data_IF_120288134604
#
_entry.id   IF_120288134604
#
_cell.length_a   1.000
_cell.length_b   1.000
_cell.length_c   1.000
_cell.angle_alpha   90.00
_cell.angle_beta   90.00
_cell.angle_gamma   90.00
#
_symmetry.space_group_name_H-M   'P 1'
#
loop_
_entity.id
_entity.type
_entity.pdbx_description
1 polymer ?
#
# COMPACT_ATOMS: atom_id res chain seq x y z
N UNK A 1 38.00 -9.11 -3.19
CA UNK A 1 37.04 -7.80 -2.30
C UNK A 1 36.06 -8.50 -1.55
N UNK A 2 36.54 -8.09 -0.41
CA UNK A 2 35.96 -8.83 0.68
C UNK A 2 34.33 -9.29 1.48
N UNK A 3 33.93 -10.23 1.87
CA UNK A 3 32.29 -10.21 2.47
C UNK A 3 32.19 -9.46 2.92
N UNK A 4 33.15 -9.56 4.29
CA UNK A 4 32.99 -8.62 5.27
C UNK A 4 32.03 -6.97 4.74
N UNK A 5 33.12 -6.51 3.63
CA UNK A 5 32.58 -5.69 2.84
C UNK A 5 31.47 -5.23 2.40
N UNK A 6 30.82 -6.10 1.66
CA UNK A 6 29.43 -6.40 1.05
C UNK A 6 28.38 -6.35 2.21
N UNK A 7 28.89 -7.11 3.42
CA UNK A 7 27.70 -7.25 4.81
C UNK A 7 27.66 -5.68 5.18
N UNK A 8 28.73 -4.85 5.60
CA UNK A 8 28.91 -3.42 6.18
C UNK A 8 28.36 -2.61 5.13
N UNK A 9 28.11 -2.94 3.48
CA UNK A 9 27.60 -1.31 2.76
C UNK A 9 26.19 -2.15 2.92
N UNK A 10 25.48 -3.44 2.53
CA UNK A 10 24.15 -3.68 2.81
C UNK A 10 23.56 -2.97 4.55
N UNK A 11 24.75 -3.24 5.52
CA UNK A 11 24.15 -2.97 6.41
C UNK A 11 23.68 -1.19 6.69
N UNK A 12 25.15 -0.39 6.29
CA UNK A 12 24.43 0.95 5.75
C UNK A 12 23.58 1.77 4.88
N UNK A 13 23.48 0.70 3.90
CA UNK A 13 22.20 0.87 3.14
C UNK A 13 20.73 0.58 3.85
N UNK A 14 20.58 -0.38 4.64
CA UNK A 14 19.37 -0.50 5.30
C UNK A 14 19.26 0.56 6.68
N UNK A 15 20.17 0.92 7.05
CA UNK A 15 20.27 1.79 8.17
C UNK A 15 19.70 3.50 7.85
N UNK A 16 20.40 3.71 6.05
CA UNK A 16 20.42 4.62 5.67
C UNK A 16 19.00 4.74 5.31
N UNK A 17 17.90 3.65 4.57
CA UNK A 17 17.54 3.34 3.66
C UNK A 17 16.18 3.67 4.84
N UNK A 18 15.85 2.79 5.86
CA UNK A 18 15.49 3.08 7.62
C UNK A 18 15.39 4.38 7.89
N UNK A 19 16.05 5.58 8.17
CA UNK A 19 16.00 7.05 8.39
C UNK A 19 15.59 7.56 7.07
N UNK A 20 15.43 7.64 5.88
CA UNK A 20 14.75 8.23 4.77
C UNK A 20 13.08 7.56 4.90
N UNK A 21 12.75 6.31 5.02
CA UNK A 21 11.33 5.92 5.10
C UNK A 21 10.72 6.41 6.63
N UNK A 22 11.64 6.54 7.67
CA UNK A 22 11.13 7.40 8.73
C UNK A 22 10.91 8.64 8.77
N UNK A 23 11.92 9.15 8.30
CA UNK A 23 11.30 10.66 7.62
C UNK A 23 10.53 10.86 6.81
N UNK A 24 10.22 10.35 5.43
CA UNK A 24 9.21 10.56 4.28
C UNK A 24 7.91 9.94 5.15
N UNK A 25 7.43 8.90 5.63
CA UNK A 25 6.49 8.61 6.11
C UNK A 25 6.57 8.03 7.72
N UNK A 26 6.27 8.84 8.47
CA UNK A 26 6.14 8.53 9.77
C UNK A 26 4.45 7.87 10.13
N UNK A 27 4.19 7.82 8.87
CA UNK A 27 2.77 6.87 9.79
C UNK A 27 2.81 5.93 9.56
N UNK A 28 2.18 4.70 10.36
CA UNK A 28 2.17 3.48 9.99
C UNK A 28 0.69 3.32 9.22
N UNK A 29 0.99 2.56 8.14
CA UNK A 29 0.38 2.33 7.12
C UNK A 29 -0.41 1.36 7.38
N UNK A 30 0.19 -0.06 7.88
CA UNK A 30 0.08 -1.37 8.25
C UNK A 30 -0.69 -1.48 9.62
N UNK A 31 -0.91 -0.83 10.52
CA UNK A 31 -2.12 -0.77 11.36
C UNK A 31 -3.50 -0.74 10.43
N UNK A 32 -3.94 0.03 9.99
CA UNK A 32 -5.03 0.40 9.21
C UNK A 32 -5.27 -0.81 8.44
N UNK A 33 -4.07 -1.52 7.55
CA UNK A 33 -4.09 -2.28 6.56
C UNK A 33 -4.44 -3.41 7.05
N UNK A 34 -3.69 -3.78 8.46
CA UNK A 34 -4.59 -5.27 9.12
C UNK A 34 -5.51 -5.14 9.87
N UNK A 35 -6.14 -3.92 10.62
CA UNK A 35 -7.74 -4.11 10.55
C UNK A 35 -8.46 -4.33 9.59
N UNK A 36 -8.53 -3.13 8.57
CA UNK A 36 -9.25 -3.32 7.84
C UNK A 36 -9.02 -4.91 6.38
N UNK A 37 -8.26 -5.61 6.73
CA UNK A 37 -7.98 -7.40 6.01
C UNK A 37 -8.54 -7.57 7.59
N UNK A 38 -8.63 -7.77 8.97
CA UNK A 38 -9.03 -8.77 9.40
C UNK A 38 -10.74 -8.32 9.72
N UNK A 39 -11.54 -7.13 8.93
CA UNK A 39 -12.30 -6.84 9.30
C UNK A 39 -13.42 -7.55 7.94
N UNK A 40 -12.64 -8.22 6.73
CA UNK A 40 -13.29 -8.74 5.74
C UNK A 40 -13.67 -10.46 6.19
N UNK A 41 -14.87 -10.77 5.62
CA UNK A 41 -15.02 -11.79 5.51
C UNK A 41 -15.75 -12.50 4.47
N UNK A 42 -14.81 -13.60 4.22
CA UNK A 42 -14.91 -14.77 3.31
C UNK A 42 -14.58 -13.55 1.95
N UNK A 43 -15.39 -14.05 1.13
CA UNK A 43 -15.16 -13.38 -0.33
C UNK A 43 -15.84 -12.36 -0.56
N UNK A 44 -15.77 -11.77 0.45
CA UNK A 44 -16.73 -10.06 0.69
C UNK A 44 -15.55 -9.46 -0.63
N UNK A 45 -16.49 -8.58 -1.31
CA UNK A 45 -15.17 -7.75 -2.27
C UNK A 45 -14.56 -8.71 -3.62
N UNK A 46 -15.02 -10.08 -3.79
CA UNK A 46 -14.41 -10.71 -4.36
C UNK A 46 -14.71 -10.16 -5.68
N UNK A 47 -16.62 -9.76 -6.47
CA UNK A 47 -16.87 -9.16 -7.36
C UNK A 47 -16.62 -8.14 -7.93
N UNK A 48 -15.60 -7.24 -7.40
CA UNK A 48 -14.78 -6.02 -7.65
C UNK A 48 -13.35 -6.18 -7.88
N UNK A 49 -13.04 -6.98 -7.51
CA UNK A 49 -11.79 -7.93 -8.16
C UNK A 49 -12.19 -8.34 -9.75
N UNK A 50 -13.00 -9.02 -9.82
CA UNK A 50 -13.62 -9.71 -10.74
C UNK A 50 -14.30 -8.60 -12.04
N UNK A 51 -14.33 -7.89 -11.57
CA UNK A 51 -14.98 -6.65 -12.57
C UNK A 51 -14.29 -6.14 -13.39
N UNK A 52 -15.07 -6.04 -14.46
CA UNK A 52 -13.79 -5.25 -15.93
C UNK A 52 -13.21 -4.59 -15.58
N UNK A 53 -14.10 -2.99 -14.91
CA UNK A 53 -13.42 -2.26 -14.45
C UNK A 53 -12.10 -2.20 -13.84
N UNK A 54 -11.68 -3.22 -12.68
CA UNK A 54 -10.98 -3.53 -12.01
C UNK A 54 -9.22 -4.23 -12.77
N UNK A 55 -10.14 -4.69 -13.40
CA UNK A 55 -9.06 -5.71 -14.78
C UNK A 55 -8.84 -5.00 -16.03
N UNK A 56 -9.45 -3.92 -16.04
CA UNK A 56 -8.75 -3.02 -17.58
C UNK A 56 -8.23 -1.92 -16.54
N UNK A 57 -8.31 -1.44 -15.48
CA UNK A 57 -7.58 -0.94 -14.58
C UNK A 57 -6.31 -1.43 -14.82
N UNK A 58 -6.28 -2.20 -14.48
CA UNK A 58 -4.48 -3.17 -13.73
C UNK A 58 -4.19 -3.55 -14.88
N UNK A 59 -4.74 -3.79 -16.18
CA UNK A 59 -3.91 -4.31 -17.46
C UNK A 59 -3.21 -2.61 -18.27
N UNK A 60 -4.04 -1.63 -17.89
CA UNK A 60 -3.37 -0.07 -18.87
C UNK A 60 -2.75 0.22 -17.73
N UNK A 61 -1.20 0.95 -18.21
CA UNK A 61 0.03 1.63 -17.68
C UNK A 61 -0.70 3.54 -17.80
N UNK A 62 -1.05 3.40 -16.58
CA UNK A 62 -0.78 5.15 -15.99
C UNK A 62 -2.57 5.17 -16.02
N UNK A 63 -3.20 4.18 -15.44
CA UNK A 63 -4.49 3.48 -15.72
C UNK A 63 -5.05 4.56 -14.07
N UNK A 64 -6.12 5.29 -14.07
CA UNK A 64 -7.00 5.56 -12.48
C UNK A 64 -8.55 5.34 -12.83
N UNK A 65 -8.42 4.69 -11.22
CA UNK A 65 -10.06 4.10 -10.71
C UNK A 65 -10.58 4.39 -9.71
N UNK A 66 -10.94 5.45 -9.89
CA UNK A 66 -12.23 6.05 -8.82
C UNK A 66 -13.18 4.93 -8.58
N UNK A 67 -12.95 4.70 -6.95
CA UNK A 67 -14.38 3.64 -6.21
C UNK A 67 -15.45 4.83 -5.28
N UNK A 68 -16.62 5.18 -5.77
CA UNK A 68 -17.14 5.77 -4.93
C UNK A 68 -18.50 4.78 -3.98
N UNK A 69 -18.37 5.36 -3.21
CA UNK A 69 -19.66 4.49 -2.62
C UNK A 69 -20.45 5.22 -1.25
N UNK A 70 -21.41 4.93 -0.74
CA UNK A 70 -21.88 5.50 0.27
C UNK A 70 -21.08 5.76 1.86
N UNK A 71 -21.29 6.24 2.73
CA UNK A 71 -20.39 5.44 4.19
C UNK A 71 -20.63 4.21 4.42
N UNK A 72 -20.29 3.90 5.64
CA UNK A 72 -20.67 2.45 5.66
C UNK A 72 -20.01 1.16 4.74
N UNK A 73 -20.27 1.44 3.29
CA UNK A 73 -20.30 0.51 2.52
C UNK A 73 -18.77 -0.54 2.19
N UNK A 74 -17.80 -0.52 3.32
CA UNK A 74 -16.62 -1.31 3.09
C UNK A 74 -15.66 -1.57 2.39
N UNK A 75 -15.83 0.10 1.95
CA UNK A 75 -14.40 1.13 1.00
C UNK A 75 -13.13 0.59 1.32
N UNK A 76 -13.09 0.51 2.78
CA UNK A 76 -11.80 0.48 3.54
C UNK A 76 -11.26 -0.75 3.18
N UNK A 77 -11.98 -1.77 3.58
CA UNK A 77 -12.24 -3.24 3.27
C UNK A 77 -11.88 -3.83 2.41
N UNK A 78 -12.56 -3.10 1.31
CA UNK A 78 -12.46 -3.33 -0.46
C UNK A 78 -10.82 -2.60 -0.51
N UNK A 79 -10.69 -2.12 -0.07
CA UNK A 79 -8.93 -1.64 -0.89
C UNK A 79 -8.44 -2.53 0.16
N UNK A 80 -8.63 -2.53 1.41
CA UNK A 80 -7.26 -3.87 1.71
C UNK A 80 -7.18 -4.91 0.94
N UNK A 81 -8.49 -5.59 0.10
CA UNK A 81 -8.60 -6.71 -0.50
C UNK A 81 -7.89 -6.00 -1.96
N UNK A 82 -8.00 -5.36 -2.45
CA UNK A 82 -7.09 -4.55 -3.86
C UNK A 82 -5.40 -5.05 -3.20
N UNK A 83 -4.83 -4.34 -2.15
CA UNK A 83 -3.27 -4.01 -2.15
C UNK A 83 -3.02 -5.57 -1.43
N UNK A 84 -3.88 -6.26 -1.04
CA UNK A 84 -3.45 -7.79 -0.74
C UNK A 84 -3.68 -8.50 -2.20
N UNK A 85 -4.30 -8.22 -3.16
CA UNK A 85 -4.22 -9.03 -4.08
C UNK A 85 -3.54 -8.29 -5.34
N UNK A 86 -2.91 -7.13 -5.41
CA UNK A 86 -1.48 -6.85 -5.46
C UNK A 86 -0.24 -7.32 -5.31
N UNK A 87 -0.01 -7.43 -3.78
CA UNK A 87 1.02 -7.90 -3.73
C UNK A 87 0.85 -9.60 -3.78
N UNK A 88 0.02 -10.02 -4.15
CA UNK A 88 -0.01 -11.45 -3.99
C UNK A 88 0.66 -11.85 -5.27
N UNK A 89 0.08 -11.29 -6.54
CA UNK A 89 -0.12 -11.42 -8.08
C UNK A 89 0.45 -10.82 -9.24
N UNK A 90 1.17 -9.31 -8.56
CA UNK A 90 1.27 -8.26 -9.32
C UNK A 90 2.65 -7.87 -9.30
N UNK A 91 2.95 -7.63 -7.56
CA UNK A 91 4.01 -7.10 -7.47
C UNK A 91 5.20 -7.73 -7.21
N UNK A 92 6.34 -7.51 -8.30
CA UNK A 92 7.30 -8.32 -8.59
C UNK A 92 8.91 -7.79 -8.12
N UNK A 93 9.98 -8.09 -8.90
CA UNK A 93 11.39 -7.49 -8.38
C UNK A 93 11.63 -5.98 -8.90
N UNK A 94 10.50 -5.98 -10.05
CA UNK A 94 10.54 -4.70 -10.93
C UNK A 94 9.18 -3.63 -10.47
N UNK A 95 8.36 -4.02 -9.42
CA UNK A 95 6.71 -3.22 -9.34
C UNK A 95 7.15 -2.91 -8.43
N UNK A 96 6.95 -1.24 -7.96
CA UNK A 96 6.97 -0.91 -6.53
C UNK A 96 5.15 -0.68 -6.68
N UNK A 97 4.51 -0.59 -5.39
CA UNK A 97 3.32 -1.17 -4.52
C UNK A 97 3.39 0.22 -3.52
N UNK A 98 2.93 1.35 -3.93
CA UNK A 98 2.37 2.52 -2.63
C UNK A 98 0.95 2.34 -2.39
N UNK A 99 0.97 2.47 -0.69
CA UNK A 99 -0.63 2.70 -0.66
C UNK A 99 -0.14 3.53 1.02
N UNK A 100 -1.67 4.23 0.96
CA UNK A 100 -1.87 4.90 2.09
C UNK A 100 -3.23 5.15 2.62
N UNK A 101 -3.99 5.03 4.00
CA UNK A 101 -4.32 5.11 4.78
C UNK A 101 -4.88 6.52 5.04
N UNK A 102 -5.75 7.49 4.70
CA UNK A 102 -6.55 8.65 5.24
C UNK A 102 -7.57 8.26 6.22
N UNK A 103 -6.42 8.80 7.70
CA UNK A 103 -7.11 8.18 9.11
C UNK A 103 -7.70 9.48 9.83
N UNK A 104 -9.07 10.21 9.50
CA UNK A 104 -9.21 11.17 10.24
C UNK A 104 -8.77 11.19 12.51
N UNK A 105 -8.35 9.77 12.74
CA UNK A 105 -8.06 9.55 14.14
C UNK A 105 -6.64 9.71 14.37
N UNK A 106 -5.91 9.54 13.02
CA UNK A 106 -4.53 9.79 13.26
C UNK A 106 -4.20 10.86 12.42
N UNK A 107 -3.38 11.76 13.36
CA UNK A 107 -2.89 13.55 12.79
C UNK A 107 -1.70 13.44 11.80
N UNK A 108 -1.01 12.11 11.82
CA UNK A 108 -0.31 11.72 10.74
C UNK A 108 -0.65 11.16 9.35
N UNK A 109 -1.85 11.58 9.09
CA UNK A 109 -2.27 10.52 8.17
C UNK A 109 -3.38 11.69 7.34
N UNK A 110 -3.14 12.86 7.87
CA UNK A 110 -4.12 13.88 7.21
C UNK A 110 -3.91 14.98 6.29
N UNK A 111 -2.35 14.75 6.26
CA UNK A 111 -1.86 15.84 4.98
C UNK A 111 -0.80 15.37 3.85
N UNK A 112 -1.59 15.98 2.99
CA UNK A 112 -0.84 15.34 1.71
C UNK A 112 0.28 14.75 1.61
N UNK A 113 1.58 15.58 2.20
CA UNK A 113 3.02 15.05 2.35
C UNK A 113 2.92 13.97 2.44
N UNK A 114 2.27 13.28 3.58
CA UNK A 114 2.54 11.92 4.00
C UNK A 114 2.47 10.99 2.80
N UNK A 115 0.68 11.16 2.40
CA UNK A 115 0.65 10.68 1.38
C UNK A 115 1.92 10.42 -0.04
N UNK A 116 2.61 11.46 -0.29
CA UNK A 116 3.40 11.61 -1.24
C UNK A 116 4.66 10.74 -0.71
N UNK A 117 5.20 10.65 0.47
CA UNK A 117 6.04 10.11 1.17
C UNK A 117 5.63 9.00 1.38
N UNK A 118 4.58 8.09 0.87
CA UNK A 118 4.28 6.70 0.67
C UNK A 118 5.08 6.06 -1.11
N UNK A 119 5.06 6.96 -1.63
CA UNK A 119 5.44 6.56 -3.36
C UNK A 119 6.96 6.83 -3.29
N UNK A 120 7.74 7.54 -2.64
CA UNK A 120 9.24 7.83 -2.78
C UNK A 120 9.66 6.71 -2.14
#
# INVERSE_FOLDING_TARGET
MDAANQLATAYIDDQSWKKVTEWLSPANVATNHNAATKLRHGHSGTWFLESEAFQTWLKDDNAFLWLHAIPGAGKTVLASSIINYLKENVQSQSTGLAYFYCDYKDTQKQEPSKVLGTIL
#
